data_IF_920764576494
#
_entry.id   IF_920764576494
#
_cell.length_a   1.000
_cell.length_b   1.000
_cell.length_c   1.000
_cell.angle_alpha   90.00
_cell.angle_beta   90.00
_cell.angle_gamma   90.00
#
_symmetry.space_group_name_H-M   'P 1'
#
loop_
_entity.id
_entity.type
_entity.pdbx_description
1 polymer ?
#
# COMPACT_ATOMS: atom_id res chain seq x y z
N UNK A 1 -1.32 16.06 -6.83
CA UNK A 1 -2.04 14.42 -5.87
C UNK A 1 -1.84 13.82 -7.53
N UNK A 2 -0.85 12.99 -7.09
CA UNK A 2 -1.43 11.48 -8.44
C UNK A 2 -2.11 10.24 -8.00
N UNK A 3 -2.99 10.16 -8.96
CA UNK A 3 -3.51 8.61 -8.27
C UNK A 3 -3.22 7.94 -9.42
N UNK A 4 -3.42 6.20 -8.91
CA UNK A 4 -3.26 5.14 -9.74
C UNK A 4 -4.69 4.42 -9.97
N UNK A 5 -5.30 4.07 -11.11
CA UNK A 5 -6.27 3.45 -11.19
C UNK A 5 -6.41 2.20 -12.13
N UNK A 6 -6.97 1.30 -11.89
CA UNK A 6 -7.17 0.13 -12.75
C UNK A 6 -8.51 0.35 -13.44
N UNK A 7 -8.20 0.42 -14.73
CA UNK A 7 -9.35 1.25 -15.63
C UNK A 7 -9.57 -0.02 -16.29
N UNK A 8 -10.73 -0.15 -16.91
CA UNK A 8 -11.22 -1.29 -17.42
C UNK A 8 -12.41 -0.23 -18.67
N UNK A 9 -12.57 -1.11 -19.48
CA UNK A 9 -13.37 -0.49 -20.77
C UNK A 9 -15.37 -1.00 -20.23
N UNK A 10 -15.82 0.19 -20.38
CA UNK A 10 -16.66 0.15 -19.81
C UNK A 10 -17.97 -0.86 -20.18
N UNK A 11 -17.62 -1.78 -21.12
CA UNK A 11 -18.14 -2.54 -21.72
C UNK A 11 -18.09 -3.47 -21.09
N UNK A 12 -16.74 -4.01 -20.50
CA UNK A 12 -16.52 -5.27 -19.57
C UNK A 12 -16.61 -5.16 -18.20
N UNK A 13 -17.16 -3.66 -17.69
CA UNK A 13 -17.31 -3.87 -16.67
C UNK A 13 -18.05 -4.03 -15.42
N UNK A 14 -18.87 -4.99 -16.04
CA UNK A 14 -19.76 -5.60 -15.44
C UNK A 14 -18.76 -7.03 -15.08
N UNK A 15 -18.61 -7.70 -15.27
CA UNK A 15 -17.78 -8.70 -14.98
C UNK A 15 -16.72 -8.17 -14.06
N UNK A 16 -16.58 -6.96 -13.94
CA UNK A 16 -15.31 -6.04 -12.98
C UNK A 16 -15.54 -5.82 -11.91
N UNK A 17 -16.61 -5.38 -11.44
CA UNK A 17 -17.16 -4.75 -10.48
C UNK A 17 -16.55 -4.96 -9.07
N UNK A 18 -16.52 -6.42 -9.16
CA UNK A 18 -15.95 -6.66 -8.08
C UNK A 18 -14.63 -7.00 -8.04
N UNK A 19 -13.96 -5.86 -8.85
CA UNK A 19 -12.64 -6.03 -8.56
C UNK A 19 -12.37 -4.71 -7.58
N UNK A 20 -11.55 -4.77 -7.22
CA UNK A 20 -11.60 -3.34 -6.27
C UNK A 20 -10.75 -2.60 -7.51
N UNK A 21 -11.09 -1.24 -7.60
CA UNK A 21 -9.98 -0.18 -7.93
C UNK A 21 -9.45 0.74 -6.76
N UNK A 22 -8.71 -0.41 -5.95
CA UNK A 22 -7.54 0.49 -5.18
C UNK A 22 -6.98 1.67 -5.34
N UNK A 23 -7.22 3.03 -5.16
CA UNK A 23 -6.49 3.95 -5.51
C UNK A 23 -5.20 4.09 -4.53
N UNK A 24 -4.27 4.75 -5.33
CA UNK A 24 -2.98 4.94 -4.70
C UNK A 24 -2.90 6.64 -4.43
N UNK A 25 -2.80 7.27 -3.81
CA UNK A 25 -2.13 8.45 -3.72
C UNK A 25 -0.75 8.56 -3.50
N UNK A 26 -0.67 10.46 -3.86
CA UNK A 26 0.76 10.49 -3.69
C UNK A 26 1.57 10.50 -4.63
N UNK A 27 2.93 11.06 -4.85
CA UNK A 27 3.78 10.36 -5.97
C UNK A 27 4.20 9.75 -6.65
N UNK A 28 3.19 8.78 -7.08
CA UNK A 28 3.19 7.73 -7.66
C UNK A 28 3.83 7.73 -8.98
N UNK A 29 4.86 6.84 -9.51
CA UNK A 29 5.22 6.57 -10.66
C UNK A 29 4.63 5.65 -11.37
N UNK A 30 4.44 4.58 -11.13
CA UNK A 30 3.47 3.42 -12.26
C UNK A 30 2.44 2.75 -10.92
N UNK A 31 2.17 1.40 -12.09
CA UNK A 31 1.05 0.68 -11.60
C UNK A 31 1.43 -0.21 -10.53
N UNK A 32 2.80 -0.12 -10.38
CA UNK A 32 3.56 -0.95 -8.89
C UNK A 32 3.56 -0.44 -8.03
N UNK A 33 2.99 0.97 -7.63
CA UNK A 33 2.88 1.26 -6.03
C UNK A 33 4.25 2.43 -5.97
N UNK A 34 5.12 2.30 -7.05
CA UNK A 34 6.40 2.85 -6.59
C UNK A 34 5.94 4.58 -6.45
N UNK A 35 7.26 5.14 -5.84
CA UNK A 35 7.15 6.74 -5.90
C UNK A 35 7.93 7.32 -5.95
N UNK A 36 8.38 8.79 -5.85
CA UNK A 36 9.64 9.78 -6.73
C UNK A 36 10.59 9.25 -5.71
N UNK A 37 10.05 8.86 -4.16
CA UNK A 37 10.81 8.81 -3.02
C UNK A 37 11.46 7.42 -2.65
N UNK A 38 10.67 6.00 -3.31
CA UNK A 38 11.09 4.60 -3.07
C UNK A 38 10.91 4.51 -4.49
N UNK A 39 11.90 3.85 -5.38
CA UNK A 39 11.42 3.74 -6.63
C UNK A 39 12.18 2.35 -7.17
N UNK A 40 12.62 1.80 -5.97
CA UNK A 40 13.93 0.14 -6.50
C UNK A 40 12.69 -0.87 -6.91
N UNK A 41 12.75 -2.04 -7.77
CA UNK A 41 11.93 -2.84 -8.13
C UNK A 41 11.65 -3.67 -6.96
N UNK A 42 12.14 -3.27 -5.76
CA UNK A 42 11.66 -3.75 -4.45
C UNK A 42 10.73 -3.04 -4.02
N UNK A 43 10.27 -1.66 -4.31
CA UNK A 43 8.83 -1.08 -3.54
C UNK A 43 7.98 -0.99 -4.41
N UNK A 44 7.30 -2.07 -3.94
CA UNK A 44 5.98 -2.03 -4.50
C UNK A 44 4.96 -2.58 -3.86
N UNK A 45 5.04 -2.11 -2.50
CA UNK A 45 3.46 -1.68 -1.48
C UNK A 45 3.26 -0.48 -1.40
N UNK A 46 1.93 -0.56 -1.17
CA UNK A 46 1.47 0.58 -0.40
C UNK A 46 1.37 0.45 0.87
N UNK A 47 0.71 1.37 1.90
CA UNK A 47 0.26 1.45 3.01
C UNK A 47 -0.85 2.33 2.79
N UNK A 48 -1.89 1.59 3.88
CA UNK A 48 -3.20 2.28 4.17
C UNK A 48 -3.21 3.02 5.30
N UNK A 49 -3.21 4.39 5.05
CA UNK A 49 -2.88 4.97 6.62
C UNK A 49 -4.52 5.27 7.39
N UNK A 50 -4.12 4.81 8.75
CA UNK A 50 -5.06 4.91 9.65
C UNK A 50 -6.16 6.09 9.83
N UNK A 51 -5.50 7.29 10.10
CA UNK A 51 -5.77 8.89 9.54
C UNK A 51 -7.15 9.08 8.58
N UNK A 52 -6.62 8.42 7.57
CA UNK A 52 -7.66 8.90 6.45
C UNK A 52 -7.73 7.50 5.46
N UNK A 53 -7.42 6.02 5.83
CA UNK A 53 -8.13 4.88 5.31
C UNK A 53 -7.57 4.84 3.82
N UNK A 54 -6.48 5.77 3.66
CA UNK A 54 -5.99 5.69 1.91
C UNK A 54 -4.89 5.53 2.05
N UNK A 55 -4.23 4.43 0.54
CA UNK A 55 -3.18 4.03 0.45
C UNK A 55 -2.47 4.99 -0.08
N UNK A 56 -1.18 4.94 0.49
CA UNK A 56 0.21 6.05 0.12
C UNK A 56 1.17 4.73 -0.32
N UNK A 57 1.65 5.34 -1.26
CA UNK A 57 3.66 4.22 -1.57
C UNK A 57 4.83 4.58 -0.29
N UNK A 58 4.32 5.67 0.33
CA UNK A 58 5.23 5.94 1.61
C UNK A 58 4.94 6.69 2.22
N UNK A 59 5.48 7.67 3.77
CA UNK A 59 4.87 8.51 4.42
C UNK A 59 5.42 9.67 4.29
N UNK A 60 6.38 9.76 3.27
CA UNK A 60 6.76 11.05 2.57
C UNK A 60 5.54 11.26 1.94
N UNK A 61 5.00 10.45 1.59
CA UNK A 61 3.80 10.64 0.17
C UNK A 61 2.90 11.41 1.12
N UNK A 62 2.72 10.57 1.98
CA UNK A 62 1.14 11.30 2.89
C UNK A 62 1.95 12.30 3.79
N UNK A 63 3.19 12.39 4.12
CA UNK A 63 3.20 13.82 4.25
C UNK A 63 3.23 15.07 3.75
N UNK A 64 3.89 14.69 2.27
CA UNK A 64 3.36 15.80 1.34
C UNK A 64 2.23 16.12 0.67
N UNK A 65 1.35 15.38 0.76
CA UNK A 65 -0.37 15.44 -0.11
C UNK A 65 -1.20 15.29 1.28
N UNK A 66 -0.92 14.77 2.18
CA UNK A 66 -2.62 15.01 3.20
C UNK A 66 -1.98 16.36 4.04
N UNK A 67 -3.44 16.52 4.09
CA UNK A 67 -3.81 17.71 5.03
C UNK A 67 -4.12 17.63 6.77
N UNK A 68 -3.25 16.73 6.95
CA UNK A 68 -3.52 15.78 8.88
C UNK A 68 -2.55 15.20 8.78
N UNK A 69 -2.10 14.57 10.10
CA UNK A 69 -0.97 13.81 10.55
C UNK A 69 -1.54 12.76 10.13
N UNK A 70 -0.48 11.55 9.93
CA UNK A 70 -0.32 10.33 10.59
C UNK A 70 -0.59 9.87 11.34
N UNK A 71 -1.25 9.07 11.58
CA UNK A 71 -1.47 7.96 12.70
C UNK A 71 -1.12 6.83 12.36
N UNK A 72 -0.61 5.99 13.39
CA UNK A 72 -0.50 4.91 13.65
C UNK A 72 -1.34 3.96 13.84
N UNK A 73 -1.38 2.59 12.82
CA UNK A 73 -1.94 1.41 13.52
C UNK A 73 -1.57 1.08 15.05
N UNK A 74 -2.57 0.72 15.58
CA UNK A 74 -1.94 -0.06 16.91
C UNK A 74 -2.02 -1.78 16.31
N UNK A 75 -1.38 -2.13 17.99
CA UNK A 75 -1.11 -3.85 17.30
C UNK A 75 -1.93 -4.35 17.38
N UNK A 76 -3.57 -4.14 17.94
CA UNK A 76 -4.63 -4.96 18.70
C UNK A 76 -5.58 -4.88 16.85
N UNK A 77 -5.17 -3.29 15.85
CA UNK A 77 -5.65 -3.39 14.77
C UNK A 77 -4.94 -4.22 13.44
N UNK A 78 -3.93 -5.17 13.85
CA UNK A 78 -2.91 -5.59 13.13
C UNK A 78 -3.99 -6.89 12.05
N UNK A 79 -5.03 -7.03 12.29
CA UNK A 79 -5.88 -7.68 11.36
C UNK A 79 -6.29 -6.94 10.47
N UNK A 80 -5.89 -5.58 10.33
CA UNK A 80 -6.97 -4.78 9.10
C UNK A 80 -6.08 -5.00 8.30
N UNK A 81 -6.65 -4.87 7.14
CA UNK A 81 -6.07 -5.13 6.05
C UNK A 81 -5.66 -3.24 5.12
N UNK A 82 -4.21 -3.32 5.25
CA UNK A 82 -3.65 -2.06 5.41
C UNK A 82 -2.45 -2.05 4.46
N UNK A 83 -2.02 -2.96 3.97
CA UNK A 83 -0.73 -3.45 2.40
C UNK A 83 -1.70 -3.49 1.80
N UNK A 84 -0.30 -3.02 0.68
CA UNK A 84 -1.32 -3.44 -0.86
C UNK A 84 -0.38 -3.79 -1.56
N UNK A 85 -0.22 -5.17 -2.22
CA UNK A 85 1.11 -5.92 -2.94
C UNK A 85 0.62 -4.77 -4.52
N UNK A 86 1.81 -4.13 -5.29
CA UNK A 86 1.71 -3.81 -6.35
C UNK A 86 1.66 -4.38 -6.87
N UNK A 87 2.20 -5.55 -7.49
CA UNK A 87 2.09 -6.25 -8.59
C UNK A 87 1.12 -7.08 -8.42
N UNK A 88 -0.22 -7.68 -7.69
CA UNK A 88 -0.72 -8.89 -7.87
C UNK A 88 -2.05 -8.23 -6.93
N UNK A 89 -1.88 -6.69 -7.07
CA UNK A 89 -3.05 -5.83 -6.87
C UNK A 89 -3.92 -6.70 -4.82
N UNK A 90 -3.40 -7.56 -4.43
CA UNK A 90 -4.02 -8.08 -2.96
C UNK A 90 -3.69 -6.85 -1.90
N UNK A 91 -4.66 -7.06 -1.20
CA UNK A 91 -4.29 -6.40 0.38
C UNK A 91 -4.35 -7.56 1.24
N UNK A 92 -3.46 -6.90 1.91
CA UNK A 92 -2.65 -7.90 2.96
C UNK A 92 -3.13 -7.17 4.59
N UNK A 93 -3.47 -8.09 5.16
CA UNK A 93 -3.48 -7.72 6.66
C UNK A 93 -1.85 -7.41 7.01
N UNK A 94 -1.46 -6.13 8.19
CA UNK A 94 -0.52 -6.06 8.70
C UNK A 94 -0.12 -7.33 9.36
N UNK A 95 -0.70 -7.84 9.65
CA UNK A 95 0.26 -9.02 10.47
C UNK A 95 0.30 -9.77 8.90
N UNK A 96 -0.27 -10.19 8.36
CA UNK A 96 0.24 -11.23 7.27
C UNK A 96 1.89 -10.48 6.26
N UNK A 97 1.90 -9.26 6.53
CA UNK A 97 2.94 -8.81 5.95
C UNK A 97 3.93 -8.59 7.04
N UNK A 98 3.28 -8.93 7.94
CA UNK A 98 4.77 -8.72 8.98
C UNK A 98 5.75 -10.03 9.21
N UNK A 99 4.58 -11.10 8.91
CA UNK A 99 4.78 -12.80 8.65
C UNK A 99 5.78 -12.72 7.47
N UNK A 100 5.19 -12.07 6.35
CA UNK A 100 5.67 -12.10 5.17
C UNK A 100 7.13 -13.39 4.42
N UNK A 101 7.88 -12.55 5.44
CA UNK A 101 9.34 -12.86 4.90
C UNK A 101 10.06 -12.08 3.71
N UNK A 102 9.29 -10.86 3.42
CA UNK A 102 9.53 -9.81 2.52
C UNK A 102 8.68 -10.37 1.40
N UNK A 103 8.11 -11.10 0.92
CA UNK A 103 7.50 -11.82 -0.28
C UNK A 103 5.92 -11.60 0.02
N UNK A 104 5.20 -11.45 -1.33
CA UNK A 104 3.38 -11.08 -1.27
C UNK A 104 3.24 -12.80 -0.51
N UNK A 105 2.60 -13.05 0.11
CA UNK A 105 1.96 -14.46 0.26
C UNK A 105 1.22 -14.85 -0.75
N UNK A 106 0.57 -14.09 -1.55
CA UNK A 106 -0.31 -14.12 -2.74
C UNK A 106 0.42 -14.48 -3.62
N UNK A 107 1.39 -13.75 -4.02
CA UNK A 107 2.39 -13.48 -5.50
C UNK A 107 3.63 -13.81 -5.65
N UNK A 108 3.92 -13.92 -4.56
CA UNK A 108 4.98 -13.96 -4.18
C UNK A 108 5.78 -13.42 -4.39
N UNK A 109 5.94 -12.19 -5.07
CA UNK A 109 6.64 -11.09 -5.23
C UNK A 109 7.44 -10.58 -4.22
N UNK A 110 8.75 -10.20 -4.60
CA UNK A 110 10.03 -10.23 -3.59
C UNK A 110 8.93 -8.40 -2.95
N UNK A 111 9.52 -8.41 -1.69
CA UNK A 111 9.42 -6.45 -1.08
C UNK A 111 10.74 -6.26 -0.48
N UNK A 112 10.85 -5.14 -0.15
CA UNK A 112 12.05 -4.29 0.24
C UNK A 112 12.10 -5.10 1.57
N UNK A 113 13.01 -5.79 2.32
CA UNK A 113 13.40 -5.96 3.62
C UNK A 113 13.83 -4.65 4.22
N UNK A 114 14.12 -3.80 4.22
CA UNK A 114 14.81 -2.47 4.40
C UNK A 114 13.23 -1.57 4.86
N UNK A 115 12.67 -1.94 4.47
CA UNK A 115 11.10 -1.15 5.00
C UNK A 115 10.93 -1.68 6.27
N UNK A 116 11.44 -2.31 7.09
CA UNK A 116 11.40 -2.69 8.50
C UNK A 116 11.87 -1.54 9.38
N UNK A 117 12.77 -0.92 8.90
CA UNK A 117 13.15 0.26 9.32
C UNK A 117 12.49 1.56 9.78
N UNK A 118 11.34 1.71 8.75
CA UNK A 118 10.22 2.23 8.66
C UNK A 118 8.86 2.14 9.21
N UNK A 119 8.76 1.09 9.75
CA UNK A 119 8.02 -0.11 10.22
C UNK A 119 6.83 1.00 11.33
N UNK A 120 7.96 1.65 12.15
CA UNK A 120 7.31 2.32 13.39
C UNK A 120 6.67 3.92 12.73
N UNK A 121 6.54 3.92 11.11
CA UNK A 121 6.04 5.34 11.13
C UNK A 121 4.75 4.94 10.79
N UNK A 122 4.36 3.76 10.20
CA UNK A 122 2.64 3.42 9.87
C UNK A 122 2.31 2.60 11.37
N UNK A 123 3.03 1.63 11.99
CA UNK A 123 2.46 0.61 12.78
C UNK A 123 3.01 0.89 14.10
N UNK A 124 2.66 0.63 15.47
CA UNK A 124 2.46 0.02 16.99
C UNK A 124 3.46 -1.12 16.54
N UNK A 125 4.71 -1.10 17.01
CA UNK A 125 5.67 -2.65 16.92
C UNK A 125 6.27 -2.57 17.95
N UNK A 126 5.28 -2.47 19.28
CA UNK A 126 6.14 -2.51 20.36
C UNK A 126 4.95 -2.08 21.55
#
# INVERSE_FOLDING_TARGET
MVKIFYHFSSSNHLLFKAMSKIEVYGKVIDDNTRCVHYHSPLDIIAIKFKCCDKYYPCYQCHEETADHKAQLWKKEEWNTNAILCGMCKTELTIEEYMRSGNHCPNCNAAFNPNCNKHYHLYFEVS
#
